data_IF_726523716601
#
_entry.id   IF_726523716601
#
_cell.length_a   1.000
_cell.length_b   1.000
_cell.length_c   1.000
_cell.angle_alpha   90.00
_cell.angle_beta   90.00
_cell.angle_gamma   90.00
#
_symmetry.space_group_name_H-M   'P 1'
#
loop_
_entity.id
_entity.type
_entity.pdbx_description
1 polymer ?
#
# COMPACT_ATOMS: atom_id res chain seq x y z
N UNK A 1 45.27 -42.16 2.45
CA UNK A 1 44.72 -41.78 2.86
C UNK A 1 43.81 -40.31 2.53
N UNK A 2 43.52 -39.93 1.64
CA UNK A 2 42.92 -38.77 1.59
C UNK A 2 41.82 -38.37 2.88
N UNK A 3 42.45 -36.79 3.53
CA UNK A 3 41.60 -36.52 4.71
C UNK A 3 41.13 -35.41 4.06
N UNK A 4 39.77 -35.47 3.74
CA UNK A 4 38.53 -34.42 3.41
C UNK A 4 38.59 -33.59 4.47
N UNK A 5 39.02 -31.82 4.52
CA UNK A 5 38.47 -30.96 5.75
C UNK A 5 37.89 -30.60 4.64
N UNK A 6 36.68 -30.75 5.25
CA UNK A 6 35.22 -29.68 5.10
C UNK A 6 35.03 -28.33 6.07
N UNK A 7 35.87 -27.40 5.10
CA UNK A 7 35.75 -25.81 5.76
C UNK A 7 34.28 -25.02 5.96
N UNK A 8 33.09 -25.84 6.62
CA UNK A 8 32.06 -25.14 6.86
C UNK A 8 32.65 -23.56 7.36
N UNK A 9 32.33 -22.78 6.73
CA UNK A 9 32.06 -21.42 6.58
C UNK A 9 30.47 -21.01 6.75
N UNK A 10 30.91 -20.28 8.42
CA UNK A 10 29.63 -20.41 9.23
C UNK A 10 29.31 -18.38 8.93
N UNK A 11 27.94 -18.45 7.38
CA UNK A 11 27.85 -17.48 7.35
C UNK A 11 26.30 -17.03 8.57
N UNK A 12 27.36 -16.01 9.05
CA UNK A 12 26.42 -15.82 10.47
C UNK A 12 25.36 -14.84 10.32
N UNK A 13 23.92 -15.33 9.62
CA UNK A 13 23.19 -14.24 9.57
C UNK A 13 22.84 -13.41 10.67
N UNK A 14 23.12 -12.25 10.76
CA UNK A 14 22.74 -11.27 11.66
C UNK A 14 21.48 -10.86 11.41
N UNK A 15 20.21 -11.62 11.93
CA UNK A 15 18.99 -11.55 11.44
C UNK A 15 19.33 -10.36 13.12
N UNK A 16 18.20 -9.21 13.33
CA UNK A 16 18.19 -8.16 13.96
C UNK A 16 17.42 -8.64 15.13
N UNK A 17 18.25 -8.85 16.15
CA UNK A 17 17.78 -9.84 17.26
C UNK A 17 16.95 -8.60 17.91
N UNK A 18 15.31 -7.85 17.93
CA UNK A 18 14.74 -7.06 18.12
C UNK A 18 14.15 -7.68 20.07
N UNK A 19 14.83 -6.63 20.95
CA UNK A 19 14.05 -7.12 22.34
C UNK A 19 12.53 -8.01 22.19
N UNK A 20 12.30 -9.01 22.70
CA UNK A 20 10.92 -9.59 22.54
C UNK A 20 9.99 -8.48 22.63
N UNK A 21 9.19 -8.76 21.99
CA UNK A 21 7.50 -7.15 22.25
C UNK A 21 7.74 -6.34 21.26
N UNK A 22 9.22 -5.86 20.38
CA UNK A 22 9.41 -5.14 19.65
C UNK A 22 9.40 -5.01 18.37
N UNK A 23 9.00 -4.45 17.75
CA UNK A 23 8.54 -4.79 16.33
C UNK A 23 10.04 -4.20 15.34
N UNK A 24 10.13 -5.16 14.35
CA UNK A 24 11.19 -3.98 13.52
C UNK A 24 10.18 -3.93 12.41
N UNK A 25 10.22 -2.00 12.62
CA UNK A 25 9.07 -1.36 11.67
C UNK A 25 9.33 -0.84 10.29
N UNK A 26 10.92 -0.87 10.35
CA UNK A 26 11.71 -0.80 9.08
C UNK A 26 11.58 -2.06 8.28
N UNK A 27 12.11 -2.88 8.64
CA UNK A 27 11.83 -4.25 7.82
C UNK A 27 10.64 -4.69 7.96
N UNK A 28 9.39 -3.90 8.49
CA UNK A 28 8.06 -4.96 8.22
C UNK A 28 7.45 -3.67 7.22
N UNK A 29 7.65 -2.46 7.37
CA UNK A 29 7.74 -1.53 6.23
C UNK A 29 8.31 -1.48 4.58
N UNK A 30 9.24 -1.98 4.84
CA UNK A 30 10.38 -1.97 3.32
C UNK A 30 10.10 -3.66 2.99
N UNK A 31 9.56 -4.68 3.10
CA UNK A 31 9.37 -5.85 2.18
C UNK A 31 7.62 -5.81 1.75
N UNK A 32 7.24 -4.26 2.03
CA UNK A 32 5.78 -3.93 1.16
C UNK A 32 5.94 -2.68 0.40
N UNK A 33 7.77 -2.12 0.45
CA UNK A 33 8.03 -0.95 -0.91
C UNK A 33 6.90 -1.40 -1.99
N UNK A 34 6.35 -0.29 -2.64
CA UNK A 34 5.82 -0.43 -3.85
C UNK A 34 7.30 -0.17 -4.61
N UNK A 35 6.95 -0.87 -5.87
CA UNK A 35 7.99 -0.82 -7.25
C UNK A 35 7.33 -0.51 -8.54
N UNK A 36 6.87 0.74 -8.29
CA UNK A 36 6.03 1.14 -9.43
C UNK A 36 7.48 1.74 -10.51
N UNK A 37 7.38 1.00 -12.34
CA UNK A 37 8.18 1.32 -12.91
C UNK A 37 7.64 2.49 -13.62
N UNK A 38 5.93 2.69 -14.00
CA UNK A 38 5.45 3.58 -14.78
C UNK A 38 4.91 4.64 -13.91
N UNK A 39 4.50 5.94 -14.35
CA UNK A 39 4.59 7.07 -13.46
C UNK A 39 3.11 7.38 -14.01
N UNK A 40 2.39 6.76 -15.06
CA UNK A 40 1.25 7.28 -15.58
C UNK A 40 0.39 5.76 -14.97
N UNK A 41 0.67 4.82 -14.16
CA UNK A 41 -0.10 3.89 -13.76
C UNK A 41 -0.87 4.71 -12.68
N UNK A 42 -2.61 4.50 -12.86
CA UNK A 42 -4.09 5.25 -12.24
C UNK A 42 -4.11 4.59 -10.80
N UNK A 43 -3.07 3.48 -10.72
CA UNK A 43 -3.89 3.32 -8.82
C UNK A 43 -4.60 2.07 -9.11
N UNK A 44 -4.95 1.16 -8.12
CA UNK A 44 -4.58 2.19 -6.70
C UNK A 44 -4.01 1.79 -5.95
N UNK A 45 -2.87 2.71 -5.64
CA UNK A 45 -2.26 2.83 -4.60
C UNK A 45 -3.13 3.11 -3.34
N UNK A 46 -3.77 2.04 -2.56
CA UNK A 46 -4.62 2.35 -1.60
C UNK A 46 -3.72 1.78 -0.13
N UNK A 47 -3.86 2.77 0.74
CA UNK A 47 -3.51 2.14 2.43
C UNK A 47 -5.02 2.36 3.32
N UNK A 48 -4.83 1.18 4.02
CA UNK A 48 -6.25 1.40 5.21
C UNK A 48 -5.90 0.41 6.02
N UNK A 49 -6.56 0.57 7.44
CA UNK A 49 -6.55 0.14 8.24
C UNK A 49 -7.19 -1.13 8.85
N UNK A 50 -8.45 -1.13 7.79
CA UNK A 50 -9.54 -2.26 7.81
C UNK A 50 -11.36 -1.07 7.76
N UNK A 51 -11.02 -0.16 7.89
CA UNK A 51 -12.23 0.44 8.12
C UNK A 51 -12.23 2.29 7.62
N UNK A 52 -11.09 2.27 6.91
CA UNK A 52 -10.78 3.36 6.12
C UNK A 52 -9.27 2.99 5.27
N UNK A 53 -9.76 3.25 3.57
CA UNK A 53 -8.76 3.63 2.87
C UNK A 53 -8.52 4.32 2.44
N UNK A 54 -7.65 4.94 1.86
CA UNK A 54 -6.85 6.49 1.15
C UNK A 54 -6.44 6.08 0.04
N UNK A 55 -7.19 7.00 -1.03
CA UNK A 55 -6.33 6.63 -2.31
C UNK A 55 -4.89 7.63 -2.86
N UNK A 56 -3.92 7.20 -2.98
CA UNK A 56 -2.56 8.37 -3.36
C UNK A 56 -1.81 7.99 -4.52
N UNK A 57 -1.19 8.53 -5.21
CA UNK A 57 -0.41 8.74 -6.24
C UNK A 57 0.65 8.68 -5.87
N UNK A 58 2.13 9.25 -7.17
CA UNK A 58 3.44 9.09 -6.39
C UNK A 58 3.88 10.05 -5.64
N UNK A 59 3.69 11.35 -5.61
CA UNK A 59 3.16 11.99 -4.93
C UNK A 59 2.98 12.10 -2.87
N UNK A 60 2.34 10.78 -2.77
CA UNK A 60 2.02 10.53 -1.33
C UNK A 60 0.33 11.42 -1.25
N UNK A 61 0.26 11.69 -2.01
CA UNK A 61 -0.78 13.18 -1.72
C UNK A 61 -1.97 12.28 -2.60
N UNK A 62 -3.52 12.55 -2.55
CA UNK A 62 -4.51 11.99 -3.49
C UNK A 62 -5.14 12.88 -4.63
N UNK A 63 -4.58 11.75 -5.71
CA UNK A 63 -5.31 12.23 -6.66
C UNK A 63 -6.71 12.07 -6.90
N UNK A 64 -7.49 13.33 -6.93
CA UNK A 64 -8.91 12.60 -7.47
C UNK A 64 -9.31 11.96 -9.10
N UNK A 65 -9.11 10.81 -9.01
CA UNK A 65 -9.13 10.00 -10.31
C UNK A 65 -10.99 9.61 -10.37
N UNK A 66 -11.54 9.23 -11.35
CA UNK A 66 -12.97 8.78 -11.58
C UNK A 66 -13.77 7.13 -11.16
N UNK A 67 -12.31 6.87 -11.04
CA UNK A 67 -12.19 5.38 -11.00
C UNK A 67 -12.32 5.04 -8.99
N UNK A 68 -11.50 5.36 -8.51
CA UNK A 68 -10.95 5.14 -6.56
C UNK A 68 -11.22 6.73 -5.82
N UNK A 69 -12.12 6.30 -5.22
CA UNK A 69 -12.19 7.54 -3.55
C UNK A 69 -11.38 6.88 -2.50
N UNK A 70 -11.32 7.92 -1.67
CA UNK A 70 -10.96 7.17 -0.16
C UNK A 70 -12.53 6.53 0.26
N UNK A 71 -12.18 6.10 0.73
CA UNK A 71 -13.26 4.98 1.12
C UNK A 71 -12.96 5.12 3.05
N UNK A 72 -14.41 4.77 3.16
CA UNK A 72 -14.34 5.10 4.85
C UNK A 72 -15.75 4.39 5.55
N UNK A 73 -15.98 3.49 6.32
CA UNK A 73 -16.68 3.08 6.55
C UNK A 73 -18.11 4.02 7.74
N UNK A 74 -17.63 5.03 8.21
CA UNK A 74 -18.19 5.88 9.11
C UNK A 74 -19.14 7.38 8.36
N UNK A 75 -18.22 7.29 6.76
CA UNK A 75 -19.33 8.00 5.69
C UNK A 75 -19.46 7.61 4.67
N UNK A 76 -20.68 6.53 5.08
CA UNK A 76 -21.54 6.41 3.63
C UNK A 76 -22.76 7.52 4.03
N UNK A 77 -22.40 8.38 2.99
CA UNK A 77 -23.60 9.43 2.68
C UNK A 77 -23.88 9.47 1.08
N UNK A 78 -25.04 9.20 0.75
CA UNK A 78 -25.04 8.98 -0.55
C UNK A 78 -26.26 10.40 -0.48
N UNK A 79 -26.33 11.45 -1.34
CA UNK A 79 -27.09 12.50 -1.74
C UNK A 79 -27.83 12.05 -3.07
N UNK A 80 -29.32 11.97 -3.30
CA UNK A 80 -29.98 12.00 -4.75
C UNK A 80 -29.53 13.04 -5.81
N UNK A 81 -29.07 13.26 -6.97
CA UNK A 81 -28.78 14.30 -7.93
C UNK A 81 -29.75 15.04 -7.47
N UNK A 82 -29.33 16.42 -7.85
CA UNK A 82 -30.89 17.71 -8.20
C UNK A 82 -31.43 17.02 -9.32
N UNK A 83 -33.05 17.09 -8.95
CA UNK A 83 -33.56 16.60 -10.27
C UNK A 83 -33.99 15.65 -10.67
N UNK A 84 -33.62 14.27 -9.78
CA UNK A 84 -33.82 12.97 -10.08
C UNK A 84 -32.70 12.56 -11.31
N UNK A 85 -31.76 13.26 -11.96
CA UNK A 85 -30.85 12.92 -13.12
C UNK A 85 -30.01 11.88 -12.71
N UNK A 86 -29.82 11.17 -13.65
CA UNK A 86 -29.22 10.04 -13.57
C UNK A 86 -27.29 10.34 -13.41
N UNK A 87 -27.03 9.85 -12.42
CA UNK A 87 -25.74 10.12 -12.08
C UNK A 87 -24.43 10.39 -13.27
N UNK A 88 -24.57 9.07 -14.01
CA UNK A 88 -24.13 9.16 -15.38
C UNK A 88 -24.30 10.04 -16.15
N UNK A 89 -25.32 10.65 -16.47
CA UNK A 89 -25.48 11.68 -17.66
C UNK A 89 -24.63 13.47 -16.97
N UNK A 90 -23.98 13.13 -15.44
CA UNK A 90 -23.47 14.45 -15.40
C UNK A 90 -21.93 14.23 -16.18
N UNK A 91 -21.98 15.42 -17.68
CA UNK A 91 -20.12 15.66 -17.86
C UNK A 91 -19.37 16.98 -17.33
N UNK A 92 -18.08 16.70 -17.02
CA UNK A 92 -17.29 17.23 -16.59
C UNK A 92 -17.30 18.69 -17.69
N UNK A 93 -16.75 19.36 -16.53
CA UNK A 93 -17.11 20.99 -17.83
C UNK A 93 -16.02 20.96 -18.86
#
# INVERSE_FOLDING_TARGET
>A
MLSWVLLIVGFSLNAQQVKRGTINRKALVTRHNLNLTNTHFAGPTQVGNGDFAYGFDITGMQTFNDQFTTMSEWSWHSSPPPGGKDPNSFKKP
#
